data_IF_602286760835
#
_entry.id   IF_602286760835
#
_cell.length_a   1.000
_cell.length_b   1.000
_cell.length_c   1.000
_cell.angle_alpha   90.00
_cell.angle_beta   90.00
_cell.angle_gamma   90.00
#
_symmetry.space_group_name_H-M   'P 1'
#
loop_
_entity.id
_entity.type
_entity.pdbx_description
1 polymer ?
#
# COMPACT_ATOMS: atom_id res chain seq x y z
N UNK A 1 11.16 16.62 -7.61
CA UNK A 1 10.56 15.94 -6.87
C UNK A 1 11.51 15.34 -5.90
N UNK A 2 11.96 16.02 -4.88
CA UNK A 2 12.31 15.68 -3.35
C UNK A 2 11.45 14.45 -2.78
N UNK A 3 12.29 13.73 -1.84
CA UNK A 3 11.14 13.10 -1.31
C UNK A 3 9.47 14.11 -0.70
N UNK A 4 10.10 15.21 -0.13
CA UNK A 4 8.72 15.91 0.09
C UNK A 4 7.36 16.10 -0.99
N UNK A 5 8.06 16.13 -2.01
CA UNK A 5 6.88 16.11 -2.96
C UNK A 5 6.20 14.49 -3.60
N UNK A 6 6.92 13.54 -3.28
CA UNK A 6 5.89 12.21 -3.46
C UNK A 6 5.28 11.86 -1.63
N UNK A 7 6.08 12.33 -0.70
CA UNK A 7 4.54 12.73 0.50
C UNK A 7 3.59 13.65 0.11
N UNK A 8 3.41 14.32 -0.20
CA UNK A 8 2.66 15.17 -1.07
C UNK A 8 1.73 14.72 -1.74
N UNK A 9 2.01 13.95 -3.09
CA UNK A 9 1.06 13.34 -4.10
C UNK A 9 0.58 12.14 -3.12
N UNK A 10 1.17 11.38 -2.17
CA UNK A 10 -0.05 10.56 -1.14
C UNK A 10 -0.80 10.86 -0.80
N UNK A 11 -0.89 12.38 -0.26
CA UNK A 11 -2.02 12.71 0.93
C UNK A 11 -2.77 13.37 -0.16
N UNK A 12 -2.84 13.63 -1.36
CA UNK A 12 -3.79 14.01 -2.85
C UNK A 12 -4.26 12.94 -3.18
N UNK A 13 -3.88 12.04 -3.43
CA UNK A 13 -4.38 10.86 -3.87
C UNK A 13 -5.86 10.78 -2.83
N UNK A 14 -6.52 10.68 -1.40
CA UNK A 14 -7.66 10.28 -0.73
C UNK A 14 -8.61 11.59 -1.42
N UNK A 15 -7.89 13.22 -1.58
CA UNK A 15 -8.67 14.38 -2.14
C UNK A 15 -8.95 13.99 -2.98
N UNK A 16 -8.66 13.56 -4.21
CA UNK A 16 -8.66 13.10 -5.48
C UNK A 16 -10.08 12.08 -6.07
N UNK A 17 -9.93 11.18 -5.17
CA UNK A 17 -10.87 9.66 -4.82
C UNK A 17 -12.12 10.50 -4.34
N UNK A 18 -12.55 11.31 -3.76
CA UNK A 18 -13.23 11.37 -2.77
C UNK A 18 -14.15 12.68 -3.52
N UNK A 19 -13.68 13.38 -4.31
CA UNK A 19 -13.41 14.57 -5.21
C UNK A 19 -14.48 14.30 -6.50
N UNK A 20 -15.20 14.44 -7.07
CA UNK A 20 -15.71 13.76 -8.80
C UNK A 20 -15.51 14.86 -9.55
N UNK A 21 -15.02 15.97 -9.03
CA UNK A 21 -14.87 17.71 -9.69
C UNK A 21 -14.02 17.64 -10.42
N UNK A 22 -12.79 17.24 -10.12
CA UNK A 22 -11.24 16.90 -10.14
C UNK A 22 -10.99 16.00 -11.39
N UNK A 23 -11.93 15.03 -11.82
CA UNK A 23 -11.94 14.22 -12.97
C UNK A 23 -10.85 13.93 -13.66
N UNK A 24 -9.61 13.53 -12.59
CA UNK A 24 -8.55 13.05 -12.58
C UNK A 24 -8.61 11.32 -12.10
N UNK A 25 -8.33 10.28 -12.47
CA UNK A 25 -7.61 8.73 -12.61
C UNK A 25 -6.83 8.55 -11.35
N UNK A 26 -6.90 8.16 -10.46
CA UNK A 26 -5.67 7.24 -9.51
C UNK A 26 -4.87 6.96 -10.57
N UNK A 27 -5.30 5.92 -11.43
CA UNK A 27 -4.03 5.36 -12.37
C UNK A 27 -3.23 6.68 -13.21
N UNK A 28 -4.22 7.45 -13.54
CA UNK A 28 -2.93 8.51 -14.47
C UNK A 28 -1.76 8.83 -13.11
N UNK A 29 -2.47 9.58 -12.16
CA UNK A 29 -1.80 9.75 -11.28
C UNK A 29 -0.02 9.04 -10.86
N UNK A 30 -0.77 7.82 -10.63
CA UNK A 30 -0.02 6.78 -10.28
C UNK A 30 1.21 6.08 -11.51
N UNK A 31 0.76 6.31 -12.86
CA UNK A 31 1.82 6.30 -13.85
C UNK A 31 2.83 7.62 -13.78
N UNK A 32 2.16 8.90 -13.45
CA UNK A 32 3.07 10.00 -13.20
C UNK A 32 4.10 10.07 -12.49
N UNK A 33 3.36 9.97 -11.17
CA UNK A 33 4.46 9.39 -9.82
C UNK A 33 5.41 7.74 -9.93
N UNK A 34 5.21 7.11 -11.08
CA UNK A 34 6.38 5.83 -11.04
C UNK A 34 7.33 6.17 -11.98
N UNK A 35 6.63 7.35 -13.09
CA UNK A 35 7.93 7.78 -14.41
C UNK A 35 8.83 8.73 -13.24
N UNK A 36 8.24 9.62 -12.15
CA UNK A 36 9.41 10.69 -11.77
C UNK A 36 10.40 10.08 -10.93
N UNK A 37 9.82 9.12 -10.04
CA UNK A 37 10.35 8.64 -9.03
C UNK A 37 11.80 7.83 -9.57
N UNK A 38 11.00 6.95 -11.27
CA UNK A 38 13.02 6.46 -12.22
C UNK A 38 13.76 7.55 -12.01
N UNK A 39 13.45 8.49 -11.90
CA UNK A 39 15.00 9.75 -12.35
C UNK A 39 15.50 10.28 -10.89
N UNK A 40 15.17 9.77 -10.01
CA UNK A 40 15.72 9.72 -8.61
C UNK A 40 16.35 8.28 -8.22
N UNK A 41 16.44 7.26 -8.83
CA UNK A 41 16.76 5.49 -8.73
C UNK A 41 18.32 5.94 -9.62
N UNK A 42 19.26 5.20 -9.17
CA UNK A 42 20.02 4.90 -10.06
C UNK A 42 20.52 3.51 -10.07
N UNK A 43 21.06 3.10 -11.14
CA UNK A 43 21.59 1.88 -11.51
C UNK A 43 21.70 0.42 -10.12
N UNK A 44 21.97 1.07 -9.34
CA UNK A 44 23.11 0.81 -7.84
C UNK A 44 22.34 0.73 -6.50
N UNK A 45 21.57 2.19 -6.33
CA UNK A 45 21.30 2.21 -5.10
C UNK A 45 20.39 3.40 -5.19
N UNK A 46 19.43 3.62 -3.84
CA UNK A 46 18.13 4.30 -3.56
C UNK A 46 18.99 5.03 -2.50
N UNK A 47 19.68 6.42 -3.14
CA UNK A 47 20.12 7.84 -1.78
C UNK A 47 18.85 7.74 -1.31
N UNK A 48 17.86 8.11 -1.75
CA UNK A 48 16.80 9.29 -1.51
C UNK A 48 15.81 8.12 -0.94
N UNK A 49 16.08 6.81 -0.77
CA UNK A 49 14.72 6.01 -0.65
C UNK A 49 13.51 5.97 -1.00
N UNK A 50 13.58 6.35 -2.65
CA UNK A 50 12.26 6.64 -2.97
C UNK A 50 11.61 5.29 -3.07
N UNK A 51 12.45 4.11 -3.09
CA UNK A 51 11.46 2.63 -3.28
C UNK A 51 10.45 2.56 -1.17
N UNK A 52 11.28 2.85 -0.56
CA UNK A 52 10.22 3.16 0.38
C UNK A 52 9.04 3.59 -0.05
N UNK A 53 9.21 4.91 -0.12
CA UNK A 53 8.41 5.91 -0.30
C UNK A 53 7.35 5.77 -1.39
N UNK A 54 7.52 4.82 -2.35
CA UNK A 54 6.55 4.08 -3.30
C UNK A 54 5.51 2.98 -2.97
N UNK A 55 5.97 2.36 -1.74
CA UNK A 55 5.75 1.20 -0.92
C UNK A 55 4.77 2.02 -0.35
N UNK A 56 4.74 3.55 0.46
CA UNK A 56 3.91 3.69 1.26
C UNK A 56 3.10 4.22 0.11
N UNK A 57 3.34 4.98 -0.66
CA UNK A 57 2.16 5.44 -1.59
C UNK A 57 1.30 4.28 -2.35
N UNK A 58 1.73 3.53 -2.67
CA UNK A 58 1.36 2.19 -3.07
C UNK A 58 -0.18 1.68 -2.31
N UNK A 59 0.57 1.75 -0.92
CA UNK A 59 -0.34 1.68 0.09
C UNK A 59 -1.82 2.34 0.13
N UNK A 60 -1.27 3.50 0.30
CA UNK A 60 -2.84 4.83 0.26
C UNK A 60 -3.34 4.54 -1.40
N UNK A 61 -2.68 3.97 -2.01
CA UNK A 61 -3.32 3.72 -4.00
C UNK A 61 -4.37 2.71 -3.10
N UNK A 62 -3.89 1.76 -2.61
CA UNK A 62 -4.55 0.09 -2.70
C UNK A 62 -5.40 0.40 -1.87
N UNK A 63 -5.19 1.33 -0.83
CA UNK A 63 -6.58 1.47 0.49
C UNK A 63 -7.39 2.24 -0.42
N UNK A 64 -7.64 2.82 -1.46
CA UNK A 64 -8.35 3.91 -2.15
C UNK A 64 -9.08 2.97 -2.79
N UNK A 65 -8.42 2.04 -3.24
CA UNK A 65 -9.12 1.50 -4.48
C UNK A 65 -10.24 0.07 -3.29
N UNK A 66 -10.14 -0.18 -2.00
CA UNK A 66 -10.78 -1.11 -1.21
C UNK A 66 -11.59 -0.24 -0.70
N UNK A 67 -11.47 1.51 -0.53
CA UNK A 67 -12.79 2.22 0.39
C UNK A 67 -13.39 2.61 -0.86
N UNK A 68 -13.14 2.60 -2.10
CA UNK A 68 -13.93 2.71 -3.17
C UNK A 68 -14.76 1.89 -3.91
N UNK A 69 -14.09 0.70 -3.42
CA UNK A 69 -14.93 -0.99 -4.22
C UNK A 69 -14.41 -1.21 -5.25
N UNK A 70 -13.66 -0.61 -5.99
CA UNK A 70 -13.42 -0.44 -6.81
C UNK A 70 -11.95 -2.05 -7.05
N UNK A 71 -12.49 -3.38 -7.18
CA UNK A 71 -11.82 -4.50 -6.56
C UNK A 71 -10.88 -4.81 -7.38
N UNK A 72 -11.49 -4.76 -8.97
CA UNK A 72 -10.67 -4.99 -9.92
C UNK A 72 -8.89 -4.11 -10.24
N UNK A 73 -8.65 -2.94 -10.03
CA UNK A 73 -8.21 -1.89 -9.38
C UNK A 73 -7.18 -2.78 -8.27
N UNK A 74 -7.94 -2.89 -6.86
CA UNK A 74 -6.78 -3.32 -5.88
C UNK A 74 -6.63 -4.33 -6.24
N UNK A 75 -7.09 -5.13 -6.39
CA UNK A 75 -6.31 -6.91 -7.34
C UNK A 75 -5.10 -6.44 -7.81
N UNK A 76 -5.12 -5.78 -8.88
CA UNK A 76 -3.64 -5.19 -10.18
C UNK A 76 -2.52 -4.83 -9.06
N UNK A 77 -2.94 -4.16 -7.78
CA UNK A 77 -2.03 -3.57 -6.96
C UNK A 77 -0.41 -4.69 -6.61
N UNK A 78 -1.12 -5.96 -6.53
CA UNK A 78 -0.07 -7.00 -6.13
C UNK A 78 1.42 -6.96 -6.01
N UNK A 79 1.34 -6.92 -7.78
CA UNK A 79 2.25 -7.17 -8.75
C UNK A 79 3.32 -5.81 -8.51
N UNK A 80 2.42 -4.36 -8.48
CA UNK A 80 3.16 -3.58 -7.65
C UNK A 80 3.92 -3.51 -6.78
N UNK A 81 3.66 -4.06 -5.97
CA UNK A 81 4.18 -4.53 -4.20
C UNK A 81 5.15 -5.85 -4.66
N UNK A 82 4.98 -6.59 -4.96
CA UNK A 82 6.15 -7.55 -5.69
C UNK A 82 7.31 -7.39 -6.45
N UNK A 83 7.19 -6.45 -7.19
CA UNK A 83 8.08 -5.82 -7.92
C UNK A 83 8.89 -4.57 -7.48
N UNK A 84 8.64 -4.28 -6.11
CA UNK A 84 9.71 -3.41 -5.23
C UNK A 84 10.32 -4.47 -4.38
N UNK A 85 10.07 -5.68 -4.37
CA UNK A 85 10.74 -7.19 -3.35
C UNK A 85 12.17 -7.30 -3.79
N UNK A 86 12.56 -7.01 -4.95
CA UNK A 86 13.95 -7.46 -5.23
C UNK A 86 14.24 -5.89 -5.37
N UNK A 87 13.95 -4.61 -4.46
CA UNK A 87 14.73 -3.56 -4.15
C UNK A 87 15.17 -3.22 -3.23
N UNK A 88 16.27 -2.23 -3.15
CA UNK A 88 16.54 -1.89 -1.72
C UNK A 88 15.37 -1.00 -1.05
N UNK A 89 14.99 -1.96 -0.04
CA UNK A 89 13.82 -1.08 1.10
C UNK A 89 14.66 -1.20 2.61
N UNK A 90 14.34 -0.08 3.47
CA UNK A 90 14.60 -0.35 4.74
C UNK A 90 13.11 -1.37 5.73
N UNK A 91 13.53 -1.70 6.97
CA UNK A 91 12.82 -2.70 7.39
C UNK A 91 11.65 -1.89 7.54
N UNK A 92 11.26 -0.71 7.90
CA UNK A 92 10.05 -0.28 7.81
C UNK A 92 9.10 -0.26 6.55
N UNK A 93 10.23 -0.17 5.51
CA UNK A 93 9.43 -0.35 4.19
C UNK A 93 8.77 -2.04 3.94
N UNK A 94 10.18 -2.67 4.51
CA UNK A 94 9.44 -4.33 4.32
C UNK A 94 8.45 -4.91 4.55
N UNK A 95 8.58 -4.26 6.37
CA UNK A 95 7.31 -4.31 6.56
C UNK A 95 5.67 -3.56 6.34
N UNK A 96 5.97 -2.58 6.01
CA UNK A 96 4.68 -2.25 5.16
C UNK A 96 3.98 -2.63 3.93
N UNK A 97 5.24 -2.97 3.44
CA UNK A 97 5.51 -4.24 1.66
C UNK A 97 4.34 -5.33 2.56
N UNK A 98 5.16 -6.05 3.20
CA UNK A 98 4.40 -7.32 3.73
C UNK A 98 3.27 -7.22 4.43
N UNK A 99 2.63 -5.81 4.60
CA UNK A 99 1.77 -5.43 5.27
C UNK A 99 0.49 -5.67 4.34
N UNK A 100 0.64 -4.74 3.42
CA UNK A 100 -0.08 -4.66 2.26
C UNK A 100 -0.33 -5.91 1.38
N UNK A 101 0.70 -7.01 0.80
CA UNK A 101 0.69 -7.93 0.73
C UNK A 101 -0.17 -9.02 1.51
N UNK A 102 0.12 -9.21 2.85
CA UNK A 102 -1.31 -9.65 3.41
C UNK A 102 -2.56 -9.11 3.66
N UNK A 103 -2.74 -8.04 3.76
CA UNK A 103 -4.07 -7.28 3.22
C UNK A 103 -4.62 -7.80 1.87
N UNK A 104 -3.71 -7.99 0.83
CA UNK A 104 -4.43 -8.58 -0.79
C UNK A 104 -4.68 -9.61 -0.59
N UNK A 105 -4.14 -10.81 0.23
CA UNK A 105 -4.60 -12.05 0.79
C UNK A 105 -5.95 -12.15 0.94
N UNK A 106 -5.94 -11.25 2.52
CA UNK A 106 -7.49 -11.30 3.06
C UNK A 106 -8.44 -10.91 1.92
N UNK A 107 -8.61 -9.98 1.08
CA UNK A 107 -9.29 -9.69 0.07
C UNK A 107 -9.22 -10.71 -0.94
N UNK A 108 -8.60 -11.04 -1.45
CA UNK A 108 -8.18 -11.75 -3.14
C UNK A 108 -7.51 -13.03 -2.90
N UNK A 109 -6.75 -13.51 -2.20
CA UNK A 109 -6.24 -14.47 -2.16
C UNK A 109 -6.72 -15.78 -0.48
N UNK A 110 -5.87 -16.02 -0.29
CA UNK A 110 -5.89 -17.00 0.85
C UNK A 110 -6.15 -16.54 2.31
N UNK A 111 -7.08 -16.15 2.57
CA UNK A 111 -7.53 -15.21 3.75
C UNK A 111 -6.86 -15.93 4.96
N UNK A 112 -7.06 -17.29 4.87
CA UNK A 112 -5.98 -17.49 6.39
C UNK A 112 -4.10 -17.50 6.61
N UNK A 113 -3.91 -17.36 5.33
CA UNK A 113 -2.18 -17.33 5.21
C UNK A 113 -2.31 -15.39 5.48
N UNK A 114 -3.28 -14.47 4.90
CA UNK A 114 -2.89 -12.92 5.00
C UNK A 114 -3.21 -12.63 6.71
N UNK A 115 -4.57 -12.94 7.38
CA UNK A 115 -4.48 -12.99 8.63
C UNK A 115 -3.34 -13.45 9.42
N UNK A 116 -2.58 -14.75 9.47
CA UNK A 116 -1.60 -15.21 9.94
C UNK A 116 -0.22 -14.58 9.71
N UNK A 117 -0.28 -13.71 8.34
CA UNK A 117 1.18 -12.45 8.42
C UNK A 117 0.35 -11.16 9.01
N UNK A 118 -0.74 -11.35 9.29
CA UNK A 118 -0.40 -9.86 9.86
C UNK A 118 -0.36 -10.03 11.29
N UNK A 119 -1.11 -11.11 11.94
CA UNK A 119 -0.83 -11.36 13.03
C UNK A 119 0.99 -11.41 13.54
N UNK A 120 1.17 -11.76 12.79
CA UNK A 120 3.05 -11.82 13.06
C UNK A 120 3.27 -10.53 12.84
N UNK A 121 2.99 -9.61 11.88
CA UNK A 121 3.68 -8.34 11.87
C UNK A 121 2.98 -7.65 13.07
N UNK A 122 1.77 -7.93 13.52
CA UNK A 122 1.13 -6.97 14.94
C UNK A 122 2.72 -7.56 16.15
N UNK A 123 2.55 -8.65 16.05
CA UNK A 123 3.49 -9.67 17.07
C UNK A 123 4.91 -8.98 17.00
N UNK A 124 5.39 -9.03 15.85
CA UNK A 124 6.77 -8.09 15.75
C UNK A 124 6.89 -6.45 16.16
N UNK A 125 5.57 -6.13 16.20
CA UNK A 125 5.34 -4.44 16.31
C UNK A 125 5.46 -4.45 18.09
N UNK A 126 4.84 -5.37 18.31
CA UNK A 126 5.22 -5.16 20.31
C UNK A 126 6.76 -5.15 20.56
N UNK A 127 7.48 -5.58 19.70
CA UNK A 127 8.91 -6.23 20.19
C UNK A 127 9.38 -4.58 20.40
N UNK A 128 8.70 -3.65 19.42
CA UNK A 128 9.80 -2.53 19.30
C UNK A 128 9.11 -1.41 20.65
N UNK A 129 9.37 -0.52 21.01
CA UNK A 129 8.62 0.55 21.68
C UNK A 129 8.64 1.96 20.61
N UNK A 130 9.43 1.78 19.41
CA UNK A 130 9.09 3.37 18.53
C UNK A 130 8.10 2.73 17.66
N UNK A 131 7.39 3.90 17.54
CA UNK A 131 5.82 3.90 16.71
C UNK A 131 7.02 3.61 15.06
N UNK A 132 5.75 2.85 14.55
CA UNK A 132 6.31 2.52 13.05
C UNK A 132 5.37 3.62 12.40
N UNK A 133 5.83 4.23 10.79
CA UNK A 133 5.13 5.38 10.41
C UNK A 133 3.87 5.16 10.13
N UNK A 134 3.56 3.65 9.31
CA UNK A 134 2.01 3.39 9.30
C UNK A 134 1.74 2.81 10.68
N UNK A 135 0.08 3.03 11.10
CA UNK A 135 -1.04 3.03 11.95
C UNK A 135 -0.88 1.31 11.98
N UNK A 136 -0.13 0.39 11.85
CA UNK A 136 -0.50 -1.11 11.43
C UNK A 136 -1.66 -1.76 12.12
N UNK A 137 -1.89 -1.51 13.59
CA UNK A 137 -3.49 -1.92 13.90
C UNK A 137 -4.81 -1.38 13.84
N UNK A 138 -4.68 -0.32 13.18
CA UNK A 138 -5.63 0.41 12.73
C UNK A 138 -6.08 0.17 11.51
N UNK A 139 -4.86 0.07 10.47
CA UNK A 139 -5.10 -0.75 9.27
C UNK A 139 -5.19 -2.46 9.16
N UNK A 140 -5.07 -3.08 9.96
CA UNK A 140 -5.55 -4.67 10.56
C UNK A 140 -6.92 -4.56 10.49
N UNK A 141 -7.01 -3.94 11.67
CA UNK A 141 -8.42 -3.94 12.15
C UNK A 141 -9.70 -3.54 10.81
N UNK A 142 -9.24 -2.27 10.71
CA UNK A 142 -10.29 -2.19 9.78
C UNK A 142 -10.29 -3.05 8.23
N UNK A 143 -9.36 -3.46 7.53
CA UNK A 143 -8.90 -4.62 6.38
C UNK A 143 -9.36 -5.74 6.78
N UNK A 144 -9.08 -6.29 7.94
CA UNK A 144 -10.21 -7.72 8.41
C UNK A 144 -11.46 -7.49 8.10
N UNK A 145 -12.32 -6.56 9.01
CA UNK A 145 -13.69 -5.99 8.61
C UNK A 145 -13.61 -6.24 7.46
N UNK A 146 -13.48 -5.28 6.55
CA UNK A 146 -13.82 -5.21 5.38
C UNK A 146 -13.59 -6.05 4.70
N UNK A 147 -12.63 -6.82 4.51
CA UNK A 147 -12.31 -7.83 3.84
C UNK A 147 -13.78 -9.19 3.68
N UNK A 148 -13.62 -9.43 4.89
CA UNK A 148 -14.64 -10.62 5.69
C UNK A 148 -16.32 -9.92 4.71
N UNK A 149 -16.34 -8.59 4.92
CA UNK A 149 -17.76 -8.45 4.19
C UNK A 149 -17.69 -8.51 3.05
N UNK A 150 -16.39 -8.23 2.15
CA UNK A 150 -16.44 -8.12 0.67
C UNK A 150 -16.25 -9.59 0.59
N UNK A 151 -15.91 -10.71 0.81
CA UNK A 151 -15.79 -12.10 0.34
C UNK A 151 -17.31 -13.26 1.06
N UNK A 152 -17.91 -12.37 1.90
CA UNK A 152 -19.52 -12.68 1.87
C UNK A 152 -20.32 -12.22 0.88
N UNK A 153 -20.11 -11.08 0.33
CA UNK A 153 -20.95 -10.85 -0.44
C UNK A 153 -20.85 -11.31 -1.68
N UNK A 154 -19.74 -11.89 -2.04
CA UNK A 154 -19.36 -12.73 -3.19
C UNK A 154 -19.95 -14.03 -3.30
N UNK A 155 -20.08 -14.86 -2.05
CA UNK A 155 -21.14 -15.79 -1.77
C UNK A 155 -22.21 -15.94 -2.15
N UNK A 156 -23.38 -14.96 -2.41
CA UNK A 156 -24.20 -14.67 -2.63
C UNK A 156 -24.27 -14.38 -3.78
#
# INVERSE_FOLDING_TARGET
>A
MDSPEIRIVSMLVPVIATHKQFKVKISTITKRMEQNCIHYLTKYSDPFQINNELVNYYGVVFQNYLNSKSYTNAFAMKEKFINLGEKPLDWDARVAQQLWLAVWELYFGNFKSGKLILEKIIDFKKIFKTKFDLNIEAITKVCLQNSQKYRNSKKE
#
